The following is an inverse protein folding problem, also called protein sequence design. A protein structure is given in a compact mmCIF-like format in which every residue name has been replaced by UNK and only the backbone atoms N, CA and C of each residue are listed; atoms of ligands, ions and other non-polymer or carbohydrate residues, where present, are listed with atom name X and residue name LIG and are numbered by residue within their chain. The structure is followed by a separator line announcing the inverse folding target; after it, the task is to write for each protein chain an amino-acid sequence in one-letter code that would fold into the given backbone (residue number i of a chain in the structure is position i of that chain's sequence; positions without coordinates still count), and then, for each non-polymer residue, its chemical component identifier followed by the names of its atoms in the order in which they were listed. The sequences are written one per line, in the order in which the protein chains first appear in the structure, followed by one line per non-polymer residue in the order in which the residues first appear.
data_IF_792605464976
#
_entry.id   IF_792605464976
#
_cell.length_a   1.000
_cell.length_b   1.000
_cell.length_c   1.000
_cell.angle_alpha   90.00
_cell.angle_beta   90.00
_cell.angle_gamma   90.00
#
_symmetry.space_group_name_H-M   'P 1'
#
loop_
_entity.id
_entity.type
_entity.pdbx_description
1 polymer ?
#
# COMPACT_ATOMS: atom_id res chain seq x y z
N UNK A 1 -14.02 16.47 -9.54
CA UNK A 1 -13.61 15.96 -8.45
C UNK A 1 -14.16 13.97 -8.57
N UNK A 2 -13.10 13.00 -8.34
CA UNK A 2 -14.02 11.76 -8.54
C UNK A 2 -13.94 11.20 -7.17
N UNK A 3 -14.58 10.21 -7.19
CA UNK A 3 -14.47 9.46 -5.67
C UNK A 3 -14.71 7.93 -6.21
N UNK A 4 -13.77 7.17 -5.62
CA UNK A 4 -12.92 5.66 -5.80
C UNK A 4 -13.21 4.58 -4.30
N UNK A 5 -13.20 3.47 -4.54
CA UNK A 5 -13.30 2.99 -3.57
C UNK A 5 -11.84 2.44 -3.28
N UNK A 6 -11.10 2.11 -1.88
CA UNK A 6 -9.92 1.53 -1.95
C UNK A 6 -9.74 0.50 -2.28
N UNK A 7 -8.27 -0.06 -3.15
CA UNK A 7 -8.27 -1.36 -3.57
C UNK A 7 -6.52 -1.51 -3.55
N UNK A 8 -6.64 -2.41 -3.95
CA UNK A 8 -4.49 -3.17 -4.26
C UNK A 8 -4.77 -4.11 -5.72
N UNK A 9 -3.46 -4.14 -6.48
CA UNK A 9 -3.01 -4.85 -7.03
C UNK A 9 -1.51 -5.71 -6.78
N UNK A 10 -1.50 -7.29 -6.82
CA UNK A 10 -0.12 -7.52 -7.04
C UNK A 10 0.90 -7.28 -7.84
N UNK A 11 1.78 -6.69 -7.84
CA UNK A 11 3.04 -6.17 -8.71
C UNK A 11 3.85 -7.25 -9.11
N UNK A 12 4.49 -7.74 -8.18
CA UNK A 12 5.35 -8.99 -7.86
C UNK A 12 5.04 -9.89 -6.47
N UNK A 13 4.78 -11.35 -7.36
CA UNK A 13 4.65 -12.13 -6.46
C UNK A 13 5.51 -13.64 -6.71
N UNK A 14 6.08 -14.27 -5.97
CA UNK A 14 6.88 -15.51 -6.14
C UNK A 14 5.86 -16.10 -6.17
N UNK A 15 5.92 -17.61 -7.56
CA UNK A 15 5.00 -18.36 -7.54
C UNK A 15 5.34 -19.47 -6.44
N UNK A 16 4.23 -19.66 -5.79
CA UNK A 16 3.99 -20.83 -4.70
C UNK A 16 4.70 -21.49 -4.19
N UNK A 17 5.19 -22.12 -5.07
CA UNK A 17 5.84 -23.78 -4.90
C UNK A 17 7.68 -23.33 -5.32
N UNK A 18 8.00 -22.02 -6.05
CA UNK A 18 9.36 -21.30 -6.11
C UNK A 18 9.83 -20.83 -4.60
N UNK A 19 8.82 -20.55 -4.15
CA UNK A 19 8.85 -19.42 -3.01
C UNK A 19 8.71 -20.64 -1.51
N UNK A 20 8.11 -21.65 -1.83
CA UNK A 20 8.24 -22.90 -0.87
C UNK A 20 9.83 -23.98 -0.46
N UNK A 21 10.07 -24.15 -1.73
CA UNK A 21 12.01 -24.45 -2.04
C UNK A 21 12.75 -23.81 -1.78
N UNK A 22 12.97 -22.23 -1.97
CA UNK A 22 13.50 -21.29 -1.42
C UNK A 22 13.59 -21.39 -0.40
N UNK A 23 12.34 -21.08 0.95
CA UNK A 23 12.13 -20.65 1.97
C UNK A 23 12.37 -22.44 2.87
N UNK A 24 12.52 -23.07 2.32
CA UNK A 24 12.72 -24.97 2.66
C UNK A 24 14.28 -24.86 2.81
N UNK A 25 14.82 -24.48 1.27
CA UNK A 25 16.49 -24.64 1.17
C UNK A 25 16.78 -23.66 2.30
N UNK A 26 16.17 -22.46 2.56
CA UNK A 26 17.15 -21.83 3.39
C UNK A 26 17.32 -21.92 5.00
N UNK A 27 15.92 -22.95 5.75
CA UNK A 27 15.55 -23.20 6.24
C UNK A 27 16.35 -24.50 6.93
N UNK A 28 17.20 -25.07 5.82
CA UNK A 28 17.73 -26.74 6.01
C UNK A 28 18.84 -26.96 5.91
N UNK A 29 19.33 -25.45 5.24
CA UNK A 29 20.84 -24.91 5.68
C UNK A 29 21.36 -24.59 6.91
N UNK A 30 20.15 -24.23 7.73
CA UNK A 30 20.48 -24.13 9.67
C UNK A 30 20.89 -25.08 10.27
N UNK A 31 20.48 -26.63 9.37
CA UNK A 31 20.49 -28.10 10.09
C UNK A 31 21.34 -28.70 9.54
N UNK A 32 21.91 -28.60 8.38
CA UNK A 32 22.75 -29.10 7.39
C UNK A 32 21.79 -30.94 6.88
N UNK A 33 20.55 -30.50 6.72
CA UNK A 33 19.27 -31.59 6.48
C UNK A 33 18.82 -31.43 5.16
N UNK A 34 19.58 -30.86 4.50
CA UNK A 34 19.32 -30.39 2.66
C UNK A 34 18.74 -32.14 2.29
N UNK A 35 19.39 -33.58 2.67
CA UNK A 35 18.76 -34.56 2.09
C UNK A 35 17.47 -35.01 2.72
N UNK A 36 17.03 -34.39 3.46
CA UNK A 36 15.42 -34.56 3.87
C UNK A 36 14.69 -34.12 2.77
N UNK A 37 14.97 -32.97 1.52
CA UNK A 37 14.07 -32.52 0.37
C UNK A 37 13.20 -33.65 0.09
N UNK A 38 11.73 -33.24 0.50
CA UNK A 38 11.18 -34.38 -0.73
C UNK A 38 9.95 -33.45 -0.99
N UNK A 39 8.57 -34.42 -1.94
CA UNK A 39 7.61 -33.86 -1.95
C UNK A 39 6.93 -33.68 -0.96
N UNK A 40 6.32 -32.09 -0.52
CA UNK A 40 5.42 -31.98 0.85
C UNK A 40 6.28 -31.46 2.05
N UNK A 41 7.47 -31.38 1.87
CA UNK A 41 8.36 -31.38 3.04
C UNK A 41 8.67 -30.24 3.32
N UNK A 42 8.42 -29.15 2.61
CA UNK A 42 8.48 -27.78 2.67
C UNK A 42 7.27 -27.06 3.84
N UNK A 43 5.81 -27.18 3.20
CA UNK A 43 5.04 -27.11 3.88
C UNK A 43 4.81 -27.78 5.24
N UNK A 44 5.32 -28.93 5.61
CA UNK A 44 5.58 -29.45 6.97
C UNK A 44 6.71 -29.18 7.62
N UNK A 45 7.64 -28.73 7.30
CA UNK A 45 8.76 -27.89 7.73
C UNK A 45 8.58 -26.04 8.11
N UNK A 46 7.79 -25.58 7.44
CA UNK A 46 7.18 -24.56 7.23
C UNK A 46 6.32 -24.10 8.52
N UNK A 47 5.08 -24.88 8.13
CA UNK A 47 4.16 -24.74 9.65
C UNK A 47 4.89 -25.21 10.95
N UNK A 48 5.90 -25.92 11.25
CA UNK A 48 6.89 -26.06 12.62
C UNK A 48 7.83 -25.05 12.92
N UNK A 49 8.48 -24.29 12.05
CA UNK A 49 8.76 -23.27 11.68
C UNK A 49 8.79 -22.08 12.35
N UNK A 50 6.93 -21.42 11.73
CA UNK A 50 6.06 -20.63 12.41
C UNK A 50 5.64 -21.16 13.64
N UNK A 51 5.12 -22.64 14.18
CA UNK A 51 5.25 -22.94 15.55
C UNK A 51 6.47 -22.51 16.73
N UNK A 52 7.34 -22.57 16.19
CA UNK A 52 8.39 -22.71 16.80
C UNK A 52 9.08 -20.82 17.31
N UNK A 53 8.26 -20.19 16.51
CA UNK A 53 8.61 -18.56 16.14
C UNK A 53 9.79 -18.33 15.25
N UNK A 54 10.74 -19.59 14.75
CA UNK A 54 11.63 -19.11 14.09
C UNK A 54 11.41 -18.47 12.93
N UNK A 55 10.89 -17.40 12.83
CA UNK A 55 10.06 -16.52 11.90
C UNK A 55 11.24 -15.47 10.58
N UNK A 56 12.77 -15.97 10.92
CA UNK A 56 13.25 -15.54 10.15
C UNK A 56 14.17 -16.03 8.51
N UNK A 57 13.38 -17.71 8.80
CA UNK A 57 13.25 -18.09 6.97
C UNK A 57 12.70 -17.56 6.36
N UNK A 58 11.25 -16.73 7.14
CA UNK A 58 10.24 -15.77 6.30
C UNK A 58 10.88 -14.59 5.96
N UNK A 59 11.79 -14.29 6.48
CA UNK A 59 12.24 -12.92 5.48
C UNK A 59 13.07 -13.23 3.92
N UNK A 60 13.51 -14.42 3.91
CA UNK A 60 14.12 -14.69 2.36
C UNK A 60 12.73 -14.92 0.72
N UNK A 61 11.77 -14.50 1.33
CA UNK A 61 10.57 -14.33 0.11
C UNK A 61 9.80 -13.07 0.22
N UNK A 62 9.94 -12.25 -0.63
CA UNK A 62 9.00 -10.84 -0.79
C UNK A 62 7.75 -10.80 -1.64
N UNK A 63 7.20 -9.59 -1.71
CA UNK A 63 5.78 -9.55 -2.32
C UNK A 63 5.71 -8.07 -2.48
N UNK A 64 5.83 -7.91 -3.67
CA UNK A 64 5.00 -6.27 -4.13
C UNK A 64 4.08 -5.95 -4.48
N UNK A 65 2.96 -4.77 -3.81
CA UNK A 65 1.77 -4.93 -3.64
C UNK A 65 1.67 -3.36 -3.87
N UNK A 66 0.75 -3.06 -5.26
CA UNK A 66 0.16 -1.30 -5.40
C UNK A 66 -1.03 -1.54 -4.43
N UNK A 67 -1.01 -0.70 -3.61
CA UNK A 67 -2.42 -0.30 -2.78
C UNK A 67 -2.82 1.58 -3.09
N UNK A 68 -4.09 1.34 -3.54
CA UNK A 68 -4.60 2.74 -3.65
C UNK A 68 -5.91 3.00 -2.52
N UNK A 69 -5.15 3.85 -1.56
CA UNK A 69 -5.68 4.59 0.05
C UNK A 69 -5.93 5.86 -0.44
N UNK A 70 -6.71 6.69 0.70
CA UNK A 70 -6.02 7.68 1.28
C UNK A 70 -4.89 8.11 1.87
N UNK A 71 -4.48 9.56 1.97
CA UNK A 71 -3.32 9.71 2.59
C UNK A 71 -3.20 9.85 4.05
N UNK A 72 -4.32 9.60 4.79
CA UNK A 72 -4.45 9.53 5.93
C UNK A 72 -3.80 8.05 6.03
N UNK A 73 -4.59 7.20 5.62
CA UNK A 73 -4.21 5.34 5.79
C UNK A 73 -2.16 5.25 5.51
N UNK A 74 -2.38 6.39 4.02
CA UNK A 74 -1.17 5.72 3.94
C UNK A 74 0.11 6.35 4.89
N UNK A 75 -0.13 7.39 5.93
CA UNK A 75 0.45 7.82 6.65
C UNK A 75 0.95 6.90 7.94
N UNK A 76 -0.23 5.99 8.18
CA UNK A 76 -0.23 5.17 9.02
C UNK A 76 0.53 3.60 8.12
N UNK A 77 0.29 3.19 7.01
CA UNK A 77 1.09 2.54 6.51
C UNK A 77 2.66 2.42 6.36
N UNK A 78 3.23 3.52 6.22
CA UNK A 78 4.56 3.76 5.59
C UNK A 78 4.92 3.44 6.96
N UNK A 79 4.41 3.23 8.92
CA UNK A 79 4.93 3.31 9.86
C UNK A 79 5.56 1.64 10.10
N UNK A 80 5.05 1.20 9.06
CA UNK A 80 6.00 -0.32 8.87
C UNK A 80 7.18 -0.46 8.24
N UNK A 81 8.47 0.21 9.51
CA UNK A 81 9.64 0.52 8.43
C UNK A 81 10.57 -0.72 8.10
N UNK A 82 9.82 -2.24 8.24
CA UNK A 82 10.82 -3.46 7.51
C UNK A 82 10.09 -3.88 5.65
N UNK A 83 9.72 -2.35 5.38
CA UNK A 83 9.60 -2.41 4.13
C UNK A 83 9.99 -1.30 3.31
N UNK A 84 10.04 -1.57 1.74
CA UNK A 84 10.14 -0.18 0.72
C UNK A 84 8.75 0.12 0.32
N UNK A 85 8.72 1.33 -0.10
CA UNK A 85 7.55 2.25 -0.25
C UNK A 85 8.21 3.16 -1.58
N UNK A 86 7.27 3.11 -2.71
CA UNK A 86 7.63 4.22 -3.64
C UNK A 86 6.00 4.74 -3.67
N UNK A 87 5.46 5.78 -3.49
CA UNK A 87 4.31 6.60 -3.31
C UNK A 87 4.44 7.93 -4.23
N UNK A 88 2.75 7.96 -5.04
CA UNK A 88 2.48 9.01 -5.25
C UNK A 88 2.42 10.47 -4.98
N UNK A 89 3.67 11.20 -5.81
CA UNK A 89 3.95 12.61 -4.65
C UNK A 89 3.34 13.85 -5.10
N UNK A 90 2.48 14.47 -4.32
CA UNK A 90 1.99 15.45 -4.33
C UNK A 90 2.48 16.77 -4.74
N UNK A 91 4.13 16.52 -4.64
CA UNK A 91 4.79 17.40 -4.90
C UNK A 91 4.84 17.82 -6.53
N UNK A 92 4.65 16.80 -7.23
CA UNK A 92 4.75 16.39 -8.46
C UNK A 92 3.42 16.13 -9.73
N UNK A 93 2.70 15.13 -8.46
CA UNK A 93 1.33 15.19 -9.47
C UNK A 93 0.73 16.55 -8.96
N UNK A 94 0.57 17.60 -10.14
CA UNK A 94 -0.40 18.65 -10.81
C UNK A 94 -1.45 18.00 -11.01
N UNK A 95 -2.89 17.98 -10.20
CA UNK A 95 -4.18 17.77 -10.70
C UNK A 95 -4.94 18.42 -11.14
N UNK A 96 -3.88 20.01 -11.79
CA UNK A 96 -4.94 20.78 -12.76
C UNK A 96 -4.81 20.29 -13.85
N UNK A 97 -3.18 19.76 -14.32
CA UNK A 97 -2.37 18.88 -15.07
C UNK A 97 -4.31 18.03 -16.97
N UNK A 98 -3.94 18.43 -17.29
CA UNK A 98 -4.62 17.39 -18.01
C UNK A 98 -4.80 15.71 -18.16
N UNK A 99 -3.80 15.04 -17.23
CA UNK A 99 -3.73 13.82 -17.29
C UNK A 99 -3.85 13.70 -16.30
N UNK A 100 -4.72 14.52 -15.33
CA UNK A 100 -6.04 14.20 -14.11
C UNK A 100 -6.73 14.84 -14.55
N UNK A 101 -7.54 15.68 -15.47
CA UNK A 101 -8.86 16.10 -15.64
C UNK A 101 -8.99 17.25 -14.93
N UNK A 102 -8.04 17.90 -14.50
CA UNK A 102 -8.65 19.47 -14.00
C UNK A 102 -9.13 19.33 -12.58
N UNK A 103 -9.05 17.50 -11.55
CA UNK A 103 -9.72 17.53 -10.60
C UNK A 103 -8.86 16.16 -9.74
N UNK A 104 -8.94 16.47 -8.60
CA UNK A 104 -8.99 15.69 -7.63
C UNK A 104 -9.45 14.52 -7.52
N UNK A 105 -8.94 12.96 -7.06
CA UNK A 105 -9.42 11.92 -6.94
C UNK A 105 -9.58 11.78 -5.37
N UNK A 106 -10.38 11.43 -4.64
CA UNK A 106 -10.21 11.08 -2.86
C UNK A 106 -11.33 9.95 -2.94
N UNK A 107 -10.71 8.87 -1.67
CA UNK A 107 -11.15 7.74 -1.25
C UNK A 107 -12.35 7.90 -0.82
N UNK A 108 -13.49 7.12 -1.33
CA UNK A 108 -14.92 7.32 -0.13
C UNK A 108 -14.90 6.70 1.23
N UNK A 109 -15.15 7.42 2.51
CA UNK A 109 -15.44 7.01 3.28
C UNK A 109 -16.28 5.41 3.91
N UNK A 110 -15.54 4.57 4.22
CA UNK A 110 -16.02 3.03 4.71
C UNK A 110 -17.01 3.38 5.57
N UNK A 111 -17.14 4.32 6.52
CA UNK A 111 -17.90 4.66 8.04
C UNK A 111 -19.38 5.01 7.70
N UNK A 112 -19.49 6.05 6.53
CA UNK A 112 -20.82 7.07 6.60
C UNK A 112 -21.63 6.47 5.57
N UNK A 113 -22.68 6.27 5.35
CA UNK A 113 -23.66 6.10 4.27
C UNK A 113 -23.31 7.58 3.66
N UNK A 114 -23.73 7.29 1.98
CA UNK A 114 -24.24 8.31 1.02
C UNK A 114 -25.28 9.81 1.71
N UNK A 115 -26.49 9.02 2.27
CA UNK A 115 -27.57 9.64 2.69
C UNK A 115 -26.93 9.85 4.11
N UNK A 116 -26.36 10.01 5.03
CA UNK A 116 -26.28 10.67 6.26
C UNK A 116 -25.20 12.56 6.07
N UNK A 117 -26.08 12.97 7.15
CA UNK A 117 -25.33 14.25 7.10
C UNK A 117 -23.71 14.20 7.06
N UNK A 118 -23.08 13.03 7.66
CA UNK A 118 -21.60 13.35 8.03
C UNK A 118 -20.71 13.01 6.62
N UNK A 119 -21.35 11.88 5.98
CA UNK A 119 -21.29 11.94 4.42
C UNK A 119 -21.21 13.20 3.73
N UNK A 120 -22.15 14.19 3.34
CA UNK A 120 -22.84 15.34 2.96
C UNK A 120 -21.79 16.12 3.88
N UNK A 121 -21.42 16.19 4.86
CA UNK A 121 -20.16 17.36 4.93
C UNK A 121 -18.80 16.74 4.84
N UNK A 122 -18.60 16.19 4.90
CA UNK A 122 -17.48 15.05 4.01
C UNK A 122 -17.07 15.43 2.57
N UNK A 123 -18.26 15.85 2.13
CA UNK A 123 -18.35 15.61 0.25
C UNK A 123 -17.98 17.26 0.14
N UNK A 124 -18.79 18.10 0.45
CA UNK A 124 -18.89 19.43 0.61
C UNK A 124 -17.40 20.05 1.15
N UNK A 125 -16.06 19.46 1.70
CA UNK A 125 -15.40 19.58 2.47
C UNK A 125 -14.60 19.15 1.68
N UNK A 126 -14.79 18.14 0.58
CA UNK A 126 -13.78 17.42 -0.70
C UNK A 126 -13.62 17.83 -1.35
N UNK A 127 -14.99 19.13 -2.02
CA UNK A 127 -15.34 19.80 -3.09
C UNK A 127 -14.29 20.93 -2.94
N UNK A 128 -14.63 21.97 -1.57
CA UNK A 128 -13.89 22.70 -1.09
C UNK A 128 -12.58 23.08 -1.29
N UNK A 129 -12.19 21.80 -1.14
CA UNK A 129 -10.40 21.90 -1.16
C UNK A 129 -9.92 21.36 -2.60
N UNK A 130 -10.88 21.34 -3.39
CA UNK A 130 -10.38 20.56 -5.05
C UNK A 130 -10.49 22.42 -5.66
N UNK A 131 -12.24 23.07 -5.12
CA UNK A 131 -11.74 24.64 -5.54
C UNK A 131 -10.77 24.98 -5.25
N UNK A 132 -10.16 25.14 -3.83
CA UNK A 132 -9.03 25.64 -3.15
C UNK A 132 -7.90 25.39 -4.03
N UNK A 133 -7.79 23.97 -4.49
CA UNK A 133 -6.36 23.83 -4.90
C UNK A 133 -6.08 24.32 -6.29
N UNK A 134 -7.36 24.02 -7.19
CA UNK A 134 -7.05 24.82 -8.51
C UNK A 134 -6.94 25.88 -8.31
N UNK A 135 -8.24 26.48 -7.83
CA UNK A 135 -7.72 28.05 -7.78
C UNK A 135 -6.22 28.75 -7.24
N UNK A 136 -5.55 28.05 -6.50
CA UNK A 136 -4.14 28.85 -5.77
C UNK A 136 -3.17 27.98 -7.51
N UNK A 137 -3.49 27.01 -7.99
CA UNK A 137 -2.58 26.59 -9.23
C UNK A 137 -2.75 27.70 -10.16
N UNK A 138 -4.16 28.16 -10.71
CA UNK A 138 -4.31 29.03 -11.77
C UNK A 138 -4.00 30.73 -11.30
N UNK A 139 -3.60 30.83 -10.24
CA UNK A 139 -3.20 32.35 -9.43
C UNK A 139 -1.02 31.60 -9.28
N UNK A 140 -0.71 30.67 -9.99
CA UNK A 140 0.50 31.20 -10.48
C UNK A 140 1.22 30.09 -9.22
N UNK A 141 0.52 29.65 -8.12
CA UNK A 141 1.30 28.86 -6.79
C UNK A 141 1.52 27.27 -7.48
N UNK A 142 3.06 26.69 -7.52
CA UNK A 142 3.70 25.38 -7.61
C UNK A 142 2.25 24.50 -7.13
N UNK A 143 2.88 23.01 -7.25
CA UNK A 143 1.95 21.98 -7.12
C UNK A 143 2.22 21.55 -5.55
N UNK A 144 3.61 21.98 -5.33
CA UNK A 144 3.92 21.56 -3.81
C UNK A 144 3.79 22.76 -3.07
N UNK A 145 3.28 24.09 -3.61
CA UNK A 145 2.81 25.40 -2.61
C UNK A 145 1.47 24.83 -2.45
N UNK A 146 0.68 24.80 -3.75
CA UNK A 146 -1.24 24.11 -3.71
C UNK A 146 -1.58 23.07 -2.88
N UNK A 147 -0.56 22.01 -3.23
CA UNK A 147 -0.58 20.77 -2.05
C UNK A 147 -1.57 21.16 -0.45
N UNK A 148 -1.43 22.44 0.63
CA UNK A 148 -1.32 22.29 1.19
C UNK A 148 -2.67 22.47 1.56
N UNK A 149 -3.63 22.58 0.88
CA UNK A 149 -5.12 22.13 0.98
C UNK A 149 -5.63 21.63 0.69
N UNK A 150 -4.75 20.03 0.52
CA UNK A 150 -5.51 19.07 -0.19
C UNK A 150 -5.85 18.69 1.15
N UNK A 151 -6.92 17.47 1.07
CA UNK A 151 -7.28 16.77 2.55
C UNK A 151 -6.46 15.50 2.19
N UNK A 152 -7.21 14.91 3.93
CA UNK A 152 -6.25 13.57 4.02
C UNK A 152 -7.16 12.52 3.28
N UNK A 153 -8.04 13.08 3.18
CA UNK A 153 -8.88 11.27 1.92
C UNK A 153 -8.34 11.58 0.42
N UNK A 154 -7.45 12.58 0.24
CA UNK A 154 -6.93 12.81 -1.26
C UNK A 154 -6.25 11.17 -1.70
N UNK A 155 -6.94 10.65 -2.62
CA UNK A 155 -6.34 9.43 -3.26
C UNK A 155 -4.88 9.68 -3.25
N UNK A 156 -4.32 8.15 -3.00
CA UNK A 156 -2.60 8.37 -3.26
C UNK A 156 -2.80 6.92 -3.50
N UNK A 157 -1.32 6.51 -4.34
CA UNK A 157 -1.11 4.93 -4.76
C UNK A 157 0.33 4.80 -3.59
N UNK A 158 0.45 4.15 -3.42
CA UNK A 158 1.88 3.71 -2.46
C UNK A 158 2.07 1.72 -3.20
N UNK A 159 2.91 1.74 -4.22
CA UNK A 159 3.37 0.37 -4.04
C UNK A 159 4.81 -0.02 -2.86
N UNK A 160 4.51 -0.98 -2.09
CA UNK A 160 4.73 -1.57 -1.09
C UNK A 160 5.43 -3.06 -0.88
N UNK A 161 6.78 -3.29 -0.72
CA UNK A 161 7.24 -4.27 -1.01
C UNK A 161 8.08 -4.28 0.54
N UNK A 162 7.31 -5.69 0.65
CA UNK A 162 8.02 -6.33 2.31
C UNK A 162 8.14 -7.93 1.84
N UNK A 163 8.78 -8.53 2.92
CA UNK A 163 9.11 -9.76 2.81
C UNK A 163 7.81 -10.50 3.73
N UNK A 164 7.98 -12.06 3.77
CA UNK A 164 6.61 -12.66 3.72
C UNK A 164 6.30 -12.57 5.43
N UNK A 165 7.39 -12.32 6.58
CA UNK A 165 7.81 -11.81 7.63
C UNK A 165 6.65 -10.84 7.93
N UNK A 166 7.15 -9.24 7.33
CA UNK A 166 6.57 -8.69 7.82
C UNK A 166 5.45 -8.19 7.24
N UNK A 167 4.72 -9.27 6.12
CA UNK A 167 3.59 -9.43 5.71
C UNK A 167 2.22 -9.86 6.32
N UNK A 168 2.99 -10.57 7.45
CA UNK A 168 2.55 -11.58 8.22
C UNK A 168 2.56 -10.29 10.02
N UNK A 169 3.03 -9.10 9.85
CA UNK A 169 3.22 -8.61 11.12
C UNK A 169 2.03 -7.09 10.73
N UNK A 170 1.93 -6.85 9.59
CA UNK A 170 0.37 -5.70 9.07
C UNK A 170 -0.39 -6.33 9.27
#
# INVERSE_FOLDING_TARGET
MKIVDPSFAFMAVPEPQAALRHLEAAARTCYKSEEKIAPGSAEALLRRIVHMGHESVLEHVSMTVRIICDRGVSHELVRHRLCSFSQESTRYANYAGERFGREITVIRPFFWSEDERRYQLWLQAMEACERAYLALIDAGASAQEARSVLPQSLKTEVVMTANVRQWRHI
#
